data_IF_798231986909
#
_entry.id   IF_798231986909
#
_cell.length_a   1.000
_cell.length_b   1.000
_cell.length_c   1.000
_cell.angle_alpha   90.00
_cell.angle_beta   90.00
_cell.angle_gamma   90.00
#
_symmetry.space_group_name_H-M   'P 1'
#
loop_
_entity.id
_entity.type
_entity.pdbx_description
1 polymer ?
#
# COMPACT_ATOMS: atom_id res chain seq x y z
N UNK A 1 14.40 11.05 -2.26
CA UNK A 1 13.45 10.02 -2.74
C UNK A 1 12.23 10.46 -2.78
N UNK A 2 11.05 10.76 -3.70
CA UNK A 2 9.79 11.16 -3.38
C UNK A 2 9.09 10.44 -2.10
N UNK A 3 8.62 11.25 -1.06
CA UNK A 3 8.17 10.57 -0.54
C UNK A 3 6.21 10.33 -0.50
N UNK A 4 5.88 9.49 -0.95
CA UNK A 4 4.48 9.48 -1.28
C UNK A 4 3.64 9.48 -0.36
N UNK A 5 3.70 8.90 0.86
CA UNK A 5 2.72 9.33 2.05
C UNK A 5 2.82 10.49 2.57
N UNK A 6 1.34 10.84 3.11
CA UNK A 6 1.48 12.13 3.79
C UNK A 6 2.11 12.24 4.77
N UNK A 7 3.08 13.12 5.29
CA UNK A 7 3.25 13.32 6.62
C UNK A 7 2.40 13.14 7.71
N UNK A 8 2.80 13.34 8.74
CA UNK A 8 1.70 13.91 9.89
C UNK A 8 1.37 15.34 9.62
N UNK A 9 0.11 15.52 10.01
CA UNK A 9 -0.69 17.26 10.13
C UNK A 9 0.57 17.33 11.73
N UNK A 10 -0.10 18.92 11.28
CA UNK A 10 0.72 19.84 12.64
C UNK A 10 -0.27 19.23 13.87
N UNK A 11 -1.40 19.71 13.44
CA UNK A 11 -2.98 19.00 14.84
C UNK A 11 -2.03 17.18 15.17
N UNK A 12 -1.62 16.81 14.53
CA UNK A 12 -1.17 15.22 14.81
C UNK A 12 -0.17 15.29 15.66
N UNK A 13 0.43 16.09 14.97
CA UNK A 13 1.87 16.65 16.21
C UNK A 13 1.85 17.02 17.30
N UNK A 14 0.95 18.48 17.35
CA UNK A 14 0.46 18.63 18.42
C UNK A 14 -0.02 18.59 19.67
N UNK A 15 -0.96 17.54 18.99
CA UNK A 15 -1.78 16.31 20.15
C UNK A 15 -0.32 15.05 20.76
N UNK A 16 -0.04 14.67 19.70
CA UNK A 16 1.10 13.76 20.49
C UNK A 16 2.01 14.39 21.28
N UNK A 17 2.40 15.61 20.94
CA UNK A 17 2.86 15.86 21.65
C UNK A 17 2.52 15.84 23.24
N UNK A 18 0.68 16.66 23.60
CA UNK A 18 0.44 17.18 24.71
C UNK A 18 0.43 15.26 25.24
N UNK A 19 0.16 14.21 24.85
CA UNK A 19 -0.31 12.78 25.00
C UNK A 19 1.57 12.19 25.39
N UNK A 20 1.89 12.95 25.21
CA UNK A 20 3.83 12.16 25.44
C UNK A 20 4.26 10.79 24.02
N UNK A 21 3.92 11.88 22.96
CA UNK A 21 3.36 10.41 21.83
C UNK A 21 4.49 11.39 20.96
N UNK A 22 5.81 10.60 20.28
CA UNK A 22 6.40 11.22 19.24
C UNK A 22 5.95 10.84 18.06
N UNK A 23 5.48 11.32 16.88
CA UNK A 23 5.12 11.09 15.90
C UNK A 23 5.65 12.25 14.84
N UNK A 24 6.39 13.14 15.14
CA UNK A 24 6.63 14.03 13.77
C UNK A 24 7.01 13.72 12.45
N UNK A 25 7.94 12.15 12.61
CA UNK A 25 8.57 11.89 11.60
C UNK A 25 7.63 10.34 10.60
N UNK A 26 6.11 10.42 11.60
CA UNK A 26 5.52 9.37 11.31
C UNK A 26 4.73 10.23 9.59
N UNK A 27 4.15 9.26 8.81
CA UNK A 27 3.31 8.88 7.96
C UNK A 27 1.62 9.94 8.79
N UNK A 28 0.99 10.28 7.89
CA UNK A 28 -0.66 10.98 8.60
C UNK A 28 -1.31 9.51 9.15
N UNK A 29 -1.07 8.62 8.23
CA UNK A 29 -1.53 7.47 8.85
C UNK A 29 -1.06 6.41 10.16
N UNK A 30 -0.05 6.15 10.06
CA UNK A 30 1.26 5.83 11.45
C UNK A 30 0.32 6.83 12.35
N UNK A 31 0.75 8.22 12.40
CA UNK A 31 0.60 8.85 13.52
C UNK A 31 -1.34 8.69 14.05
N UNK A 32 -1.89 8.79 12.79
CA UNK A 32 -3.40 8.52 13.52
C UNK A 32 -3.75 7.16 14.22
N UNK A 33 -2.46 5.97 13.88
CA UNK A 33 -3.24 5.11 14.08
C UNK A 33 -2.17 4.94 15.90
N UNK A 34 -1.05 5.08 15.89
CA UNK A 34 -0.48 5.78 17.24
C UNK A 34 -1.64 6.55 17.95
N UNK A 35 -2.00 7.58 17.91
CA UNK A 35 -2.64 8.13 18.30
C UNK A 35 -4.00 7.69 18.80
N UNK A 36 -4.98 6.86 18.39
CA UNK A 36 -5.68 6.27 18.19
C UNK A 36 -5.91 5.06 19.08
N UNK A 37 -4.76 4.37 19.15
CA UNK A 37 -3.74 3.40 19.87
C UNK A 37 -4.01 3.59 21.63
N UNK A 38 -3.26 5.22 21.59
CA UNK A 38 -3.45 5.87 22.65
C UNK A 38 -4.36 6.06 23.35
N UNK A 39 -5.64 6.80 22.91
CA UNK A 39 -6.71 7.45 23.22
C UNK A 39 -7.83 6.69 23.14
N UNK A 40 -7.80 5.34 22.68
CA UNK A 40 -9.29 4.18 21.63
C UNK A 40 -10.19 4.22 23.25
N UNK A 41 -9.39 3.96 23.91
CA UNK A 41 -9.77 3.19 25.09
C UNK A 41 -10.95 4.19 26.04
N UNK A 42 -10.52 5.80 26.27
CA UNK A 42 -10.88 6.54 26.47
C UNK A 42 -12.21 7.11 26.09
N UNK A 43 -12.36 7.32 24.65
CA UNK A 43 -12.99 7.34 23.56
C UNK A 43 -14.20 6.50 23.25
N UNK A 44 -14.05 5.18 24.31
CA UNK A 44 -14.71 4.24 23.72
C UNK A 44 -14.66 3.35 22.51
N UNK A 45 -13.13 3.28 21.82
CA UNK A 45 -12.86 2.55 20.88
C UNK A 45 -13.06 0.89 21.00
N UNK A 46 -13.71 0.11 20.73
CA UNK A 46 -13.49 -1.48 21.29
C UNK A 46 -12.94 -2.20 20.54
N UNK A 47 -11.98 -1.54 19.80
CA UNK A 47 -11.34 -2.60 18.64
C UNK A 47 -9.91 -2.61 19.59
N UNK A 48 -9.92 -3.39 20.35
CA UNK A 48 -8.58 -4.06 20.80
C UNK A 48 -7.93 -4.88 19.72
N UNK A 49 -7.01 -4.21 19.30
CA UNK A 49 -5.85 -4.44 18.42
C UNK A 49 -4.59 -4.45 18.84
N UNK A 50 -3.90 -5.67 19.71
CA UNK A 50 -3.07 -5.98 20.21
C UNK A 50 -1.78 -6.01 19.35
N UNK A 51 -1.29 -7.44 19.14
CA UNK A 51 -0.06 -7.23 18.49
C UNK A 51 -0.28 -7.95 17.20
N UNK A 52 0.42 -7.27 16.18
CA UNK A 52 0.57 -7.73 14.76
C UNK A 52 0.63 -9.48 14.32
N UNK A 53 -0.12 -9.63 13.54
CA UNK A 53 -0.43 -10.97 12.94
C UNK A 53 0.50 -11.48 12.43
N UNK A 54 1.43 -12.66 12.58
CA UNK A 54 2.56 -13.24 12.17
C UNK A 54 2.61 -12.87 10.40
N UNK A 55 1.75 -13.09 9.81
CA UNK A 55 1.30 -12.56 8.96
C UNK A 55 1.66 -11.38 8.57
N UNK A 56 1.16 -10.55 9.36
CA UNK A 56 1.44 -9.32 8.92
C UNK A 56 3.19 -9.03 9.28
N UNK A 57 3.88 -9.05 10.18
CA UNK A 57 5.39 -9.55 10.42
C UNK A 57 5.86 -10.04 9.54
N UNK A 58 5.44 -11.51 8.87
CA UNK A 58 6.51 -11.43 7.68
C UNK A 58 5.73 -11.09 6.63
N UNK A 59 5.16 -10.53 6.22
CA UNK A 59 4.97 -9.22 4.69
C UNK A 59 5.20 -7.72 5.62
N UNK A 60 5.43 -7.93 6.55
CA UNK A 60 6.04 -6.40 6.70
C UNK A 60 7.62 -6.74 5.85
N UNK A 61 8.71 -7.58 6.55
CA UNK A 61 9.77 -8.20 6.37
C UNK A 61 9.91 -8.13 4.67
N UNK A 62 8.87 -8.54 4.04
CA UNK A 62 8.99 -8.12 2.38
C UNK A 62 9.35 -6.82 1.48
N UNK A 63 8.78 -5.63 2.50
CA UNK A 63 9.51 -4.32 2.42
C UNK A 63 10.32 -3.87 3.45
N UNK A 64 11.21 -4.85 4.38
CA UNK A 64 12.37 -3.85 5.00
C UNK A 64 11.96 -3.76 6.06
N UNK A 65 10.38 -3.94 6.64
CA UNK A 65 9.70 -3.08 7.69
C UNK A 65 9.68 -4.04 8.75
N UNK A 66 10.14 -3.42 10.35
CA UNK A 66 9.88 -4.66 11.43
C UNK A 66 9.15 -4.08 12.02
N UNK A 67 7.63 -5.12 12.19
CA UNK A 67 6.43 -4.52 12.66
C UNK A 67 6.24 -5.39 13.76
N UNK A 68 7.29 -6.42 14.45
CA UNK A 68 7.07 -6.92 15.81
C UNK A 68 7.08 -6.13 16.98
N UNK A 69 7.13 -4.73 17.01
CA UNK A 69 7.10 -3.88 18.03
C UNK A 69 5.91 -2.81 18.09
N UNK A 70 5.18 -2.89 16.82
CA UNK A 70 3.85 -2.50 16.62
C UNK A 70 3.03 -2.90 17.76
N UNK A 71 1.81 -1.98 17.47
CA UNK A 71 0.40 -2.72 17.76
C UNK A 71 -0.20 -3.39 16.14
N UNK A 72 -1.24 -3.60 16.37
CA UNK A 72 -1.84 -4.23 15.16
C UNK A 72 -1.89 -3.14 13.82
N UNK A 73 -2.80 -1.99 14.70
CA UNK A 73 -3.56 -0.91 13.96
C UNK A 73 -1.75 -0.10 13.19
N UNK A 74 -0.66 0.06 13.76
CA UNK A 74 0.08 0.67 13.28
C UNK A 74 0.87 -0.01 12.49
N UNK A 75 1.00 -1.47 12.57
CA UNK A 75 1.30 -2.43 11.62
C UNK A 75 0.24 -2.86 10.32
N UNK A 76 -0.53 -2.42 9.71
CA UNK A 76 -1.81 -2.30 8.95
C UNK A 76 -1.48 -0.83 8.58
N UNK A 77 -1.21 0.27 9.21
CA UNK A 77 -0.98 1.49 8.63
C UNK A 77 0.28 1.82 7.64
N UNK A 78 1.21 1.03 8.47
CA UNK A 78 2.73 0.37 7.93
C UNK A 78 2.77 0.29 6.36
N UNK A 79 2.21 -0.97 6.77
CA UNK A 79 2.22 -1.97 5.64
C UNK A 79 1.31 -0.74 4.62
N UNK A 80 0.57 -0.18 4.38
CA UNK A 80 -0.49 0.30 3.69
C UNK A 80 0.63 1.37 2.83
N UNK A 81 1.16 2.24 3.89
CA UNK A 81 1.74 3.04 3.27
C UNK A 81 3.25 2.17 2.14
N UNK A 82 3.93 1.73 2.35
CA UNK A 82 4.75 0.74 1.37
C UNK A 82 4.24 0.40 0.30
N UNK A 83 3.05 -0.31 0.76
CA UNK A 83 2.62 -0.50 -0.56
C UNK A 83 2.34 0.72 -1.21
N UNK A 84 1.30 1.87 -1.29
CA UNK A 84 1.38 3.25 -1.67
C UNK A 84 2.67 3.48 -2.43
N UNK A 85 3.47 3.46 -1.14
CA UNK A 85 4.94 4.36 -1.95
C UNK A 85 5.54 3.17 -3.53
N UNK A 86 5.17 1.59 -3.20
CA UNK A 86 5.85 0.59 -4.43
C UNK A 86 4.82 0.97 -5.61
N UNK A 87 3.19 1.50 -5.32
CA UNK A 87 2.86 1.45 -6.68
C UNK A 87 2.50 2.90 -7.06
N UNK A 88 2.96 3.93 -5.89
CA UNK A 88 2.95 5.42 -7.03
C UNK A 88 4.91 5.37 -7.28
N UNK A 89 5.58 4.53 -7.04
CA UNK A 89 6.74 4.49 -7.68
C UNK A 89 6.87 3.91 -8.97
N UNK A 90 5.77 2.66 -9.64
CA UNK A 90 5.84 2.24 -10.56
C UNK A 90 4.59 2.91 -11.31
N UNK A 91 3.70 3.77 -11.35
CA UNK A 91 2.98 4.65 -11.54
C UNK A 91 4.14 5.17 -12.71
N UNK A 92 4.98 6.23 -11.58
CA UNK A 92 5.98 7.07 -12.01
C UNK A 92 6.87 6.38 -13.30
N UNK A 93 7.44 5.42 -12.60
CA UNK A 93 8.43 4.68 -13.64
C UNK A 93 7.60 3.83 -15.19
N UNK A 94 6.54 3.52 -15.12
CA UNK A 94 5.82 3.56 -15.71
C UNK A 94 5.27 4.37 -16.81
N UNK A 95 5.45 6.25 -16.64
CA UNK A 95 5.01 6.92 -16.51
C UNK A 95 3.56 6.95 -17.07
N UNK A 96 2.88 6.07 -16.49
CA UNK A 96 1.88 5.75 -16.75
C UNK A 96 0.17 6.86 -16.68
N UNK A 97 -0.57 6.97 -17.58
CA UNK A 97 -1.22 8.02 -17.86
C UNK A 97 -2.64 7.17 -18.15
N UNK A 98 -3.76 7.88 -18.38
CA UNK A 98 -5.12 7.54 -18.59
C UNK A 98 -4.85 7.88 -20.20
N UNK A 99 -5.45 6.25 -20.49
CA UNK A 99 -5.68 5.93 -22.19
C UNK A 99 -4.61 4.83 -22.73
N UNK A 100 -3.13 5.18 -21.72
CA UNK A 100 -2.56 3.96 -21.61
C UNK A 100 -2.69 2.30 -21.97
N UNK A 101 -2.30 1.66 -22.77
CA UNK A 101 -2.71 -0.12 -22.60
C UNK A 101 -1.43 -0.71 -21.74
N UNK A 102 -2.42 -1.48 -20.83
CA UNK A 102 -1.26 -2.47 -20.07
C UNK A 102 -2.00 -4.01 -19.63
N UNK A 103 -1.04 -4.26 -19.29
CA UNK A 103 -1.51 -6.16 -19.17
C UNK A 103 -1.08 -6.51 -17.74
N UNK A 104 -2.67 -7.01 -17.10
CA UNK A 104 -2.51 -7.85 -15.47
C UNK A 104 -2.19 -9.00 -16.28
N UNK A 105 -1.41 -9.73 -15.09
CA UNK A 105 -1.04 -11.16 -15.54
C UNK A 105 -1.69 -11.52 -13.86
N UNK A 106 -2.39 -12.69 -14.45
CA UNK A 106 -2.38 -13.31 -13.11
C UNK A 106 -2.47 -14.68 -12.92
N UNK A 107 -1.43 -15.15 -11.87
CA UNK A 107 -1.23 -16.53 -12.06
C UNK A 107 -2.32 -17.48 -11.05
N UNK A 108 -2.53 -18.39 -11.23
CA UNK A 108 -3.74 -19.18 -10.66
C UNK A 108 -3.42 -20.76 -10.83
N UNK A 109 -3.20 -21.56 -9.61
CA UNK A 109 -3.55 -23.32 -9.29
C UNK A 109 -4.81 -23.56 -10.21
N UNK A 110 -4.41 -24.49 -11.24
CA UNK A 110 -5.63 -25.32 -11.48
C UNK A 110 -5.15 -26.71 -11.73
N UNK A 111 -5.83 -27.24 -11.09
CA UNK A 111 -5.24 -29.23 -10.58
C UNK A 111 -3.33 -29.21 -10.29
N UNK A 112 -3.28 -28.51 -9.49
CA UNK A 112 -1.91 -28.56 -9.34
C UNK A 112 -0.80 -27.80 -10.18
N UNK A 113 -1.32 -27.41 -11.61
CA UNK A 113 -0.50 -26.69 -12.54
C UNK A 113 0.06 -25.45 -12.70
N UNK A 114 0.32 -24.62 -12.09
CA UNK A 114 0.12 -23.19 -12.34
C UNK A 114 0.33 -22.88 -13.33
N UNK A 115 -0.83 -21.75 -13.89
CA UNK A 115 -1.29 -21.66 -15.32
C UNK A 115 -1.24 -19.51 -14.95
N UNK A 116 -1.06 -18.52 -16.11
CA UNK A 116 -0.77 -17.54 -15.98
C UNK A 116 -2.12 -16.68 -17.09
N UNK A 117 -2.80 -15.44 -16.67
CA UNK A 117 -4.09 -15.31 -17.51
C UNK A 117 -3.15 -14.06 -17.79
N UNK A 118 -3.22 -13.52 -18.76
CA UNK A 118 -2.52 -12.31 -19.32
C UNK A 118 -3.94 -11.66 -19.92
N UNK A 119 -3.94 -10.81 -19.15
CA UNK A 119 -5.34 -9.54 -19.74
C UNK A 119 -5.10 -8.39 -20.26
N UNK A 120 -5.19 -8.03 -20.90
CA UNK A 120 -5.35 -6.78 -21.78
C UNK A 120 -6.00 -5.62 -21.34
N UNK A 121 -5.87 -4.55 -20.82
CA UNK A 121 -6.74 -3.02 -20.76
C UNK A 121 -6.07 -1.91 -20.90
N UNK A 122 -7.17 -0.73 -20.94
CA UNK A 122 -6.83 0.44 -21.23
C UNK A 122 -7.09 1.09 -19.80
N UNK A 123 -6.26 1.93 -19.75
CA UNK A 123 -6.01 2.91 -18.45
C UNK A 123 -7.64 3.69 -18.38
N UNK A 124 -8.55 4.11 -17.25
CA UNK A 124 -9.45 4.93 -17.45
C UNK A 124 -9.07 6.03 -16.53
N UNK A 125 -8.65 5.84 -15.33
CA UNK A 125 -8.01 6.74 -14.72
C UNK A 125 -7.03 6.57 -13.50
N UNK A 126 -6.52 6.74 -12.70
CA UNK A 126 -5.42 6.52 -11.71
C UNK A 126 -5.84 7.28 -10.13
N UNK A 127 -5.83 6.79 -8.73
CA UNK A 127 -6.37 7.05 -7.54
C UNK A 127 -4.77 7.45 -7.27
N UNK A 128 -5.20 8.38 -6.38
CA UNK A 128 -3.91 9.12 -5.69
C UNK A 128 -3.02 7.98 -4.62
N UNK A 129 -3.59 6.55 -4.63
CA UNK A 129 -2.75 5.76 -3.53
C UNK A 129 -2.40 4.24 -4.98
N UNK A 130 -2.13 5.08 -5.63
CA UNK A 130 -1.84 4.40 -7.16
C UNK A 130 -2.61 2.66 -7.37
N UNK A 131 -3.52 3.04 -7.25
CA UNK A 131 -4.91 1.82 -7.39
C UNK A 131 -5.53 2.28 -8.86
N UNK A 132 -5.49 1.71 -10.35
CA UNK A 132 -5.59 1.66 -11.18
C UNK A 132 -6.66 0.99 -11.97
N UNK A 133 -7.63 2.00 -12.53
CA UNK A 133 -8.69 1.51 -12.75
C UNK A 133 -8.67 1.69 -14.83
N UNK A 134 -9.66 0.58 -15.17
CA UNK A 134 -9.98 0.37 -16.05
C UNK A 134 -11.19 0.17 -17.28
N UNK A 135 -10.82 1.20 -18.48
CA UNK A 135 -12.08 1.08 -18.94
C UNK A 135 -13.04 0.03 -19.89
N UNK A 136 -14.26 0.13 -19.48
CA UNK A 136 -15.56 -0.94 -19.89
C UNK A 136 -15.05 -2.09 -19.01
N UNK A 137 -14.52 -1.88 -18.15
CA UNK A 137 -14.55 -2.69 -16.60
C UNK A 137 -15.58 -3.05 -15.57
N UNK A 138 -16.81 -2.30 -15.62
CA UNK A 138 -17.32 -1.85 -14.63
C UNK A 138 -16.81 -1.64 -13.09
N UNK A 139 -15.85 -0.90 -12.94
CA UNK A 139 -15.56 -0.78 -11.69
C UNK A 139 -13.92 -1.83 -11.14
N UNK A 140 -13.84 -2.55 -12.42
CA UNK A 140 -12.34 -3.19 -12.70
C UNK A 140 -11.21 -2.01 -12.24
N UNK A 141 -10.50 -2.59 -11.15
CA UNK A 141 -9.13 -2.03 -11.36
C UNK A 141 -8.32 -2.77 -10.17
N UNK A 142 -6.95 -2.53 -10.81
CA UNK A 142 -5.60 -3.13 -10.04
C UNK A 142 -5.01 -2.10 -9.90
N UNK A 143 -3.44 -2.73 -8.74
CA UNK A 143 -2.31 -2.28 -8.00
C UNK A 143 -1.30 -2.06 -9.30
N UNK A 144 -1.20 -0.62 -9.12
CA UNK A 144 0.24 -0.40 -10.77
C UNK A 144 1.41 -1.32 -10.36
N UNK A 145 1.74 -1.79 -8.84
CA UNK A 145 2.77 -3.10 -9.16
C UNK A 145 2.32 -4.49 -9.59
N UNK A 146 1.27 -4.66 -10.27
CA UNK A 146 0.37 -5.77 -10.70
C UNK A 146 0.35 -5.42 -12.30
N UNK A 147 0.90 -4.38 -12.71
CA UNK A 147 0.64 -4.10 -14.05
C UNK A 147 1.78 -4.10 -15.20
N UNK A 148 1.93 -4.24 -15.93
CA UNK A 148 2.73 -3.64 -17.28
C UNK A 148 2.45 -3.19 -17.97
N UNK A 149 2.88 -1.92 -18.58
CA UNK A 149 2.41 -1.28 -19.47
C UNK A 149 3.14 -1.89 -20.90
N UNK A 150 1.92 -1.62 -22.36
CA UNK A 150 2.07 -2.70 -23.42
C UNK A 150 3.00 -1.09 -24.14
N UNK A 151 4.28 -1.67 -24.82
CA UNK A 151 5.36 -1.26 -25.90
C UNK A 151 5.83 0.10 -24.88
N UNK A 152 6.06 -0.02 -23.91
CA UNK A 152 7.05 0.51 -22.66
C UNK A 152 8.02 -0.46 -22.50
N UNK A 153 9.68 0.09 -22.59
CA UNK A 153 10.90 -1.13 -22.55
C UNK A 153 10.41 -1.41 -20.48
N UNK A 154 10.15 -2.38 -20.67
CA UNK A 154 9.99 -3.27 -19.83
C UNK A 154 10.70 -4.37 -19.08
N UNK A 155 12.18 -3.76 -18.71
CA UNK A 155 13.06 -4.56 -18.41
C UNK A 155 13.34 -4.00 -16.93
N UNK A 156 12.80 -4.25 -16.14
CA UNK A 156 12.87 -4.48 -14.72
C UNK A 156 12.05 -5.76 -13.92
N UNK A 157 12.87 -6.93 -13.66
CA UNK A 157 13.19 -7.82 -12.35
C UNK A 157 11.35 -8.81 -11.73
N UNK A 158 11.68 -9.50 -12.88
CA UNK A 158 11.41 -10.92 -12.37
C UNK A 158 12.23 -11.28 -11.50
N UNK A 159 12.53 -11.21 -9.93
CA UNK A 159 13.11 -11.91 -9.48
C UNK A 159 12.24 -13.53 -9.05
N UNK A 160 12.94 -14.38 -9.89
CA UNK A 160 12.60 -16.00 -9.80
C UNK A 160 12.51 -16.19 -8.24
N UNK A 161 12.10 -16.89 -7.12
CA UNK A 161 12.21 -17.42 -5.80
C UNK A 161 11.95 -18.80 -6.10
#
# INVERSE_FOLDING_TARGET
>A
MHQYTEPSSQEQISIGSKLGLDVAHDSWNVARAKLLDFVGDAIGDSVRYTDPTKKQIEFGKEFGIDLSKNSFRVAVARIKDALTEINLRVIEELELVPGDQIVLSRSFNLSGTSRELEQKFTVSSIRKDGLVYFKGGNGWCAWAGKLRKIGGNSSVGQKEV
#
